data_IF_259174193187
#
_entry.id   IF_259174193187
#
_cell.length_a   1.000
_cell.length_b   1.000
_cell.length_c   1.000
_cell.angle_alpha   90.00
_cell.angle_beta   90.00
_cell.angle_gamma   90.00
#
_symmetry.space_group_name_H-M   'P 1'
#
loop_
_entity.id
_entity.type
_entity.pdbx_description
1 polymer ?
#
# COMPACT_ATOMS: atom_id res chain seq x y z
N UNK A 1 -8.60 -10.89 -6.87
CA UNK A 1 -8.59 -10.81 -7.73
C UNK A 1 -9.36 -11.57 -9.29
N UNK A 2 -9.79 -12.81 -8.58
CA UNK A 2 -10.73 -13.67 -10.02
C UNK A 2 -11.64 -12.12 -10.18
N UNK A 3 -12.08 -11.63 -9.49
CA UNK A 3 -13.13 -10.56 -9.98
C UNK A 3 -12.93 -9.26 -10.62
N UNK A 4 -11.29 -8.65 -10.19
CA UNK A 4 -10.67 -8.02 -11.34
C UNK A 4 -10.49 -8.45 -12.63
N UNK A 5 -10.01 -9.79 -12.66
CA UNK A 5 -9.73 -10.23 -13.65
C UNK A 5 -11.03 -10.64 -15.07
N UNK A 6 -12.23 -10.75 -14.15
CA UNK A 6 -13.15 -10.81 -15.12
C UNK A 6 -13.42 -9.47 -15.43
N UNK A 7 -13.72 -8.53 -15.10
CA UNK A 7 -13.75 -7.05 -15.34
C UNK A 7 -12.44 -6.42 -16.59
N UNK A 8 -12.05 -6.72 -16.25
CA UNK A 8 -10.50 -7.06 -17.59
C UNK A 8 -10.74 -7.63 -18.96
N UNK A 9 -11.27 -8.99 -18.58
CA UNK A 9 -12.27 -9.59 -19.45
C UNK A 9 -13.48 -9.27 -20.88
N UNK A 10 -14.13 -8.58 -19.38
CA UNK A 10 -15.26 -8.11 -20.11
C UNK A 10 -14.55 -6.96 -20.49
N UNK A 11 -14.17 -5.56 -20.14
CA UNK A 11 -13.89 -4.88 -20.92
C UNK A 11 -13.20 -4.97 -22.34
N UNK A 12 -11.83 -5.82 -22.43
CA UNK A 12 -11.22 -6.50 -23.83
C UNK A 12 -12.59 -6.83 -24.40
N UNK A 13 -13.53 -7.64 -23.62
CA UNK A 13 -14.61 -7.70 -24.70
C UNK A 13 -15.30 -6.74 -25.46
N UNK A 14 -15.92 -5.88 -25.06
CA UNK A 14 -16.40 -4.52 -25.38
C UNK A 14 -15.35 -3.58 -26.24
N UNK A 15 -14.08 -3.80 -26.38
CA UNK A 15 -12.95 -2.99 -27.11
C UNK A 15 -13.66 -3.65 -28.44
N UNK A 16 -13.51 -5.03 -28.03
CA UNK A 16 -13.22 -6.26 -29.27
C UNK A 16 -14.41 -5.88 -30.21
N UNK A 17 -15.77 -5.52 -29.45
CA UNK A 17 -17.07 -5.50 -29.95
C UNK A 17 -17.47 -4.05 -30.41
N UNK A 18 -16.56 -3.18 -29.86
CA UNK A 18 -16.52 -1.72 -30.17
C UNK A 18 -15.63 -1.95 -32.09
N UNK A 19 -14.29 -2.16 -31.95
CA UNK A 19 -14.14 -2.61 -32.72
C UNK A 19 -14.49 -2.62 -34.08
N UNK A 20 -15.43 -4.43 -34.09
CA UNK A 20 -16.07 -5.15 -35.09
C UNK A 20 -17.43 -4.07 -35.29
N UNK A 21 -18.44 -3.23 -34.52
CA UNK A 21 -19.24 -2.14 -34.54
C UNK A 21 -18.32 -1.03 -35.74
N UNK A 22 -17.57 -0.27 -35.56
CA UNK A 22 -16.93 0.64 -35.84
C UNK A 22 -16.02 -0.34 -37.45
N UNK A 23 -15.94 -1.21 -37.50
CA UNK A 23 -15.76 -1.80 -38.78
C UNK A 23 -16.99 -2.23 -39.60
N UNK A 24 -18.12 -2.85 -39.02
CA UNK A 24 -18.70 -3.29 -40.01
C UNK A 24 -19.95 -1.77 -40.58
N UNK A 25 -20.02 -0.81 -39.87
CA UNK A 25 -20.84 -0.21 -39.59
C UNK A 25 -20.24 1.41 -40.24
N UNK A 26 -18.78 1.79 -40.32
CA UNK A 26 -17.72 2.66 -40.56
C UNK A 26 -16.88 2.78 -42.03
N UNK A 27 -17.18 1.28 -42.86
CA UNK A 27 -16.78 1.13 -44.16
C UNK A 27 -15.38 1.70 -44.44
N UNK A 28 -14.38 1.23 -43.39
CA UNK A 28 -12.82 1.58 -43.64
C UNK A 28 -12.34 0.19 -44.62
N UNK A 29 -12.37 0.87 -45.36
CA UNK A 29 -11.32 0.11 -46.39
C UNK A 29 -9.91 -0.57 -46.53
N UNK A 30 -9.74 -0.97 -45.99
CA UNK A 30 -8.89 -2.01 -45.12
C UNK A 30 -8.20 -3.48 -46.10
N UNK A 31 -7.32 -3.52 -46.69
CA UNK A 31 -7.44 -4.37 -47.69
C UNK A 31 -7.84 -5.94 -46.73
N UNK A 32 -8.07 -7.20 -47.17
CA UNK A 32 -8.61 -7.95 -46.68
C UNK A 32 -7.58 -8.64 -45.96
N UNK A 33 -6.13 -8.87 -46.39
CA UNK A 33 -5.28 -9.57 -45.49
C UNK A 33 -4.40 -8.89 -44.29
N UNK A 34 -4.95 -7.09 -44.50
CA UNK A 34 -4.15 -6.60 -43.21
C UNK A 34 -5.45 -6.38 -42.50
N UNK A 35 -6.54 -6.56 -42.63
CA UNK A 35 -7.52 -6.92 -41.96
C UNK A 35 -7.42 -8.02 -41.21
N UNK A 36 -7.59 -9.43 -41.60
CA UNK A 36 -7.59 -10.58 -41.32
C UNK A 36 -6.47 -10.69 -40.00
N UNK A 37 -5.02 -10.01 -40.19
CA UNK A 37 -3.97 -10.07 -39.90
C UNK A 37 -4.55 -9.06 -37.96
N UNK A 38 -4.73 -7.79 -38.29
CA UNK A 38 -5.32 -6.71 -37.11
C UNK A 38 -6.28 -7.60 -36.58
N UNK A 39 -7.55 -7.86 -37.21
CA UNK A 39 -8.74 -8.86 -36.63
C UNK A 39 -8.07 -9.74 -35.49
N UNK A 40 -6.74 -10.49 -36.06
CA UNK A 40 -6.51 -11.35 -35.30
C UNK A 40 -5.68 -10.78 -34.08
N UNK A 41 -4.71 -10.53 -34.32
CA UNK A 41 -3.87 -9.67 -33.14
C UNK A 41 -4.80 -9.12 -32.11
N UNK A 42 -6.01 -8.11 -32.40
CA UNK A 42 -7.01 -8.11 -31.43
C UNK A 42 -7.61 -8.48 -30.88
N UNK A 43 -7.89 -10.11 -30.93
CA UNK A 43 -8.51 -11.20 -30.56
C UNK A 43 -7.88 -11.66 -29.36
N UNK A 44 -6.68 -11.72 -29.88
CA UNK A 44 -5.03 -12.41 -28.74
C UNK A 44 -4.62 -11.68 -27.73
N UNK A 45 -4.05 -10.76 -28.36
CA UNK A 45 -3.35 -9.39 -27.94
C UNK A 45 -3.94 -9.06 -26.86
N UNK A 46 -5.17 -8.80 -26.56
CA UNK A 46 -5.66 -8.14 -25.34
C UNK A 46 -5.34 -9.74 -24.15
N UNK A 47 -6.00 -10.57 -24.63
CA UNK A 47 -5.84 -11.42 -23.35
C UNK A 47 -4.06 -12.33 -23.03
N UNK A 48 -3.60 -12.19 -23.60
CA UNK A 48 -2.14 -12.03 -23.60
C UNK A 48 -1.57 -11.74 -22.35
N UNK A 49 -1.80 -10.01 -22.75
CA UNK A 49 -1.65 -8.58 -21.94
C UNK A 49 -2.44 -8.77 -20.53
N UNK A 50 -3.63 -9.51 -20.68
CA UNK A 50 -4.17 -9.13 -19.18
C UNK A 50 -3.55 -10.56 -18.38
N UNK A 51 -3.00 -11.59 -19.09
CA UNK A 51 -2.88 -12.71 -18.46
C UNK A 51 -1.57 -12.59 -18.47
N UNK A 52 -0.44 -11.91 -18.69
CA UNK A 52 0.97 -11.46 -18.11
C UNK A 52 0.77 -10.25 -17.22
N UNK A 53 -0.03 -9.10 -17.12
CA UNK A 53 -0.19 -8.04 -16.18
C UNK A 53 -0.80 -9.05 -14.65
N UNK A 54 -1.35 -9.79 -14.67
CA UNK A 54 -2.12 -10.92 -13.33
C UNK A 54 -0.98 -11.55 -12.94
N UNK A 55 -0.04 -12.12 -13.68
CA UNK A 55 1.11 -12.60 -13.71
C UNK A 55 2.34 -11.92 -12.37
N UNK A 56 2.48 -10.84 -13.11
CA UNK A 56 3.19 -9.35 -12.80
C UNK A 56 2.55 -8.83 -11.61
N UNK A 57 1.15 -8.54 -10.99
CA UNK A 57 0.48 -8.49 -9.87
C UNK A 57 0.99 -9.83 -8.72
N UNK A 58 0.81 -10.66 -9.42
CA UNK A 58 0.92 -12.04 -8.23
C UNK A 58 2.17 -12.43 -7.77
N UNK A 59 3.34 -11.80 -8.93
CA UNK A 59 5.46 -12.26 -8.42
C UNK A 59 5.83 -10.95 -7.39
N UNK A 60 4.61 -9.77 -7.72
CA UNK A 60 4.95 -8.42 -6.67
C UNK A 60 4.10 -8.31 -5.14
N UNK A 61 3.02 -9.18 -5.36
CA UNK A 61 2.54 -9.52 -3.69
C UNK A 61 3.32 -9.82 -3.06
N UNK A 62 3.78 -10.99 -2.74
CA UNK A 62 4.62 -11.45 -1.43
C UNK A 62 5.68 -10.18 -1.13
N UNK A 63 6.71 -9.54 -1.94
CA UNK A 63 7.36 -8.30 -1.46
C UNK A 63 6.65 -7.11 -0.79
N UNK A 64 5.63 -6.79 -1.44
CA UNK A 64 4.62 -5.57 -1.27
C UNK A 64 3.88 -6.13 0.76
N UNK A 65 3.31 -7.58 0.62
CA UNK A 65 2.78 -7.94 1.57
C UNK A 65 3.66 -7.76 2.96
N UNK A 66 4.96 -8.09 2.53
CA UNK A 66 6.06 -8.53 3.80
C UNK A 66 6.38 -7.34 4.24
N UNK A 67 6.68 -5.83 3.18
CA UNK A 67 6.66 -4.64 3.28
C UNK A 67 5.76 -3.70 4.51
N UNK A 68 4.94 -4.29 4.03
CA UNK A 68 3.27 -3.91 4.38
C UNK A 68 3.08 -4.97 6.78
N UNK A 69 3.70 -6.16 6.42
CA UNK A 69 3.84 -6.51 7.68
C UNK A 69 4.52 -5.73 8.30
N UNK A 70 5.89 -5.28 7.67
CA UNK A 70 6.83 -4.79 8.60
C UNK A 70 6.57 -3.64 9.58
N UNK A 71 5.68 -2.52 8.40
CA UNK A 71 5.18 -1.60 8.82
C UNK A 71 4.35 -1.40 9.75
N UNK A 72 4.13 -2.63 9.98
CA UNK A 72 2.03 -2.70 10.90
C UNK A 72 3.14 -2.94 12.16
N UNK A 73 3.48 -3.93 11.85
CA UNK A 73 4.35 -4.88 13.06
C UNK A 73 5.17 -3.56 14.18
N UNK A 74 6.00 -2.89 13.12
CA UNK A 74 6.72 -1.50 13.73
C UNK A 74 5.42 -0.29 14.30
N UNK A 75 4.63 -0.12 13.30
CA UNK A 75 3.98 0.45 14.15
C UNK A 75 3.16 0.20 15.48
N UNK A 76 2.74 -1.13 15.08
CA UNK A 76 2.19 -1.77 16.78
C UNK A 76 3.25 -1.65 18.11
N UNK A 77 4.45 -2.17 17.70
CA UNK A 77 5.46 -2.09 18.86
C UNK A 77 5.68 -0.49 19.37
N UNK A 78 5.56 0.73 18.22
CA UNK A 78 5.53 1.73 18.64
C UNK A 78 4.70 2.31 19.49
N UNK A 79 3.07 2.01 19.06
CA UNK A 79 2.02 2.19 19.58
C UNK A 79 2.15 1.49 21.20
N UNK A 80 2.56 0.37 21.35
CA UNK A 80 2.74 -1.06 22.66
C UNK A 80 3.55 0.04 23.83
N UNK A 81 4.54 0.60 23.08
CA UNK A 81 5.91 0.98 23.87
C UNK A 81 5.17 2.61 24.55
N UNK A 82 4.40 3.38 23.57
CA UNK A 82 3.87 4.69 23.77
C UNK A 82 2.97 4.62 25.38
N UNK A 83 2.05 3.64 25.20
CA UNK A 83 0.91 2.82 25.82
C UNK A 83 2.08 3.50 27.54
N UNK A 84 3.08 2.20 27.28
CA UNK A 84 4.32 1.58 28.60
C UNK A 84 3.96 3.16 29.04
N UNK A 85 5.36 4.48 28.41
CA UNK A 85 5.57 5.11 28.21
C UNK A 85 4.76 6.08 29.08
N UNK A 86 3.34 6.41 28.19
CA UNK A 86 1.96 7.26 28.77
C UNK A 86 1.88 6.49 30.62
N UNK A 87 1.70 5.19 30.64
CA UNK A 87 1.49 4.94 31.99
C UNK A 87 1.86 5.07 32.95
N UNK A 88 3.45 4.80 33.17
CA UNK A 88 4.35 5.35 33.58
C UNK A 88 4.48 6.51 34.00
N UNK A 89 4.14 7.59 33.54
CA UNK A 89 3.81 8.77 33.71
C UNK A 89 2.63 9.63 34.21
N UNK A 90 1.65 8.90 34.80
CA UNK A 90 0.08 8.92 34.69
C UNK A 90 0.07 8.28 35.85
N UNK A 91 0.55 6.84 36.43
CA UNK A 91 1.15 6.45 37.51
C UNK A 91 1.87 7.10 38.11
N UNK A 92 2.73 8.24 38.38
CA UNK A 92 3.64 8.61 38.71
C UNK A 92 4.73 7.81 38.83
N UNK A 93 5.22 6.63 38.18
CA UNK A 93 6.04 5.14 38.17
C UNK A 93 6.86 5.46 37.43
N UNK A 94 7.51 6.18 37.66
CA UNK A 94 8.51 7.05 36.75
C UNK A 94 9.97 6.13 36.52
N UNK A 95 10.24 5.12 35.72
CA UNK A 95 11.36 3.86 35.42
C UNK A 95 12.86 4.73 35.55
N UNK A 96 12.72 5.79 34.19
CA UNK A 96 13.98 6.18 34.13
C UNK A 96 14.08 7.80 34.42
N UNK A 97 14.71 7.96 35.15
CA UNK A 97 14.87 9.03 35.96
C UNK A 97 15.78 10.14 35.12
N UNK A 98 16.52 9.36 34.61
CA UNK A 98 17.74 10.51 33.85
C UNK A 98 16.86 10.75 32.48
N UNK A 99 16.06 10.51 31.93
CA UNK A 99 15.05 11.03 30.52
C UNK A 99 13.92 11.71 31.31
N UNK A 100 13.47 11.90 32.70
CA UNK A 100 12.78 12.45 33.06
C UNK A 100 13.33 13.76 33.59
N UNK A 101 14.06 13.91 34.20
CA UNK A 101 15.36 14.96 34.00
C UNK A 101 15.64 15.70 33.25
N UNK A 102 15.92 15.19 31.62
CA UNK A 102 15.90 15.74 30.63
C UNK A 102 14.83 16.15 29.72
N UNK A 103 13.63 15.47 30.09
CA UNK A 103 12.38 16.07 29.85
C UNK A 103 11.70 17.50 30.39
N UNK A 104 12.13 17.33 31.73
CA UNK A 104 12.85 18.78 32.98
C UNK A 104 12.85 20.07 32.08
N UNK A 105 14.43 19.70 31.96
CA UNK A 105 15.07 20.82 31.49
C UNK A 105 14.72 21.66 30.15
N UNK A 106 13.61 20.86 29.17
CA UNK A 106 13.27 21.00 28.22
C UNK A 106 12.20 21.59 28.12
N UNK A 107 11.25 21.37 29.23
CA UNK A 107 9.69 21.68 29.45
C UNK A 107 9.33 23.26 30.23
N UNK A 108 10.75 24.40 30.58
CA UNK A 108 10.85 25.77 30.87
C UNK A 108 9.49 25.61 31.98
N UNK A 109 9.37 24.38 32.71
CA UNK A 109 8.67 24.24 33.99
C UNK A 109 6.82 24.05 33.71
N UNK A 110 6.50 23.79 32.58
CA UNK A 110 5.64 23.04 32.25
C UNK A 110 5.35 21.81 32.24
N UNK A 111 4.38 21.41 33.12
CA UNK A 111 4.29 20.19 33.64
C UNK A 111 4.04 19.06 32.40
N UNK A 112 2.96 19.41 31.59
CA UNK A 112 2.55 18.65 30.78
C UNK A 112 3.14 18.61 29.28
N UNK A 113 4.00 19.76 29.04
CA UNK A 113 4.67 19.57 28.10
C UNK A 113 6.24 18.53 28.87
N UNK A 114 6.39 18.45 30.10
CA UNK A 114 7.16 17.79 30.49
C UNK A 114 6.92 16.29 30.31
N UNK A 115 5.61 15.82 30.35
CA UNK A 115 4.99 14.48 30.42
C UNK A 115 5.43 14.20 28.85
N UNK A 116 5.03 14.86 28.03
CA UNK A 116 4.92 14.59 26.51
C UNK A 116 6.26 14.30 26.15
N UNK A 117 7.36 14.95 26.30
CA UNK A 117 8.42 14.98 26.07
C UNK A 117 9.35 13.68 26.66
N UNK A 118 8.97 13.22 27.73
CA UNK A 118 9.26 12.12 28.71
C UNK A 118 9.00 11.19 27.47
N UNK A 119 7.68 10.97 27.46
CA UNK A 119 6.95 9.88 26.52
C UNK A 119 7.42 9.22 25.40
N UNK A 120 7.63 10.57 24.57
CA UNK A 120 8.22 10.58 23.07
C UNK A 120 10.12 9.88 23.68
N UNK A 121 10.60 10.66 24.25
CA UNK A 121 12.17 9.85 24.96
C UNK A 121 11.93 8.45 25.11
N UNK A 122 10.85 8.28 25.95
CA UNK A 122 11.03 7.11 26.37
C UNK A 122 10.30 5.72 25.62
N UNK A 123 9.48 6.26 24.94
CA UNK A 123 8.91 5.07 23.27
C UNK A 123 10.41 4.82 22.64
N UNK A 124 11.36 6.02 22.18
CA UNK A 124 12.21 5.68 21.50
C UNK A 124 13.43 5.23 22.45
N UNK A 125 13.62 4.86 23.71
CA UNK A 125 14.30 3.92 24.27
C UNK A 125 14.13 2.85 24.76
N UNK A 126 12.62 2.02 24.33
CA UNK A 126 11.93 1.14 24.61
C UNK A 126 11.96 0.28 23.35
N UNK A 127 11.75 1.16 21.69
CA UNK A 127 12.39 0.79 20.99
C UNK A 127 13.75 0.40 20.37
N UNK A 128 14.08 0.47 21.08
CA UNK A 128 15.93 0.40 20.66
C UNK A 128 16.32 -1.04 21.60
N UNK A 129 15.64 -1.55 22.70
CA UNK A 129 15.62 -2.29 23.30
C UNK A 129 15.19 -3.87 22.69
#
# INVERSE_FOLDING_TARGET
MGFIRIICNIGALLINGYFLYFYFFDNINLEGFVFYLVAFLFLIFPWIAIHLFFKFIEFLKPKVQSQIQDVQHSKSVKDKNYLVAFSEVEENNVQNKELWAKAFAQCEGDREKQKSIYVELRTKELSKR
#
